data_IF_352908317132
#
_entry.id   IF_352908317132
#
_cell.length_a   1.000
_cell.length_b   1.000
_cell.length_c   1.000
_cell.angle_alpha   90.00
_cell.angle_beta   90.00
_cell.angle_gamma   90.00
#
_symmetry.space_group_name_H-M   'P 1'
#
loop_
_entity.id
_entity.type
_entity.pdbx_description
1 polymer ?
#
# COMPACT_ATOMS: atom_id res chain seq x y z
N UNK A 1 28.69 -22.50 7.70
CA UNK A 1 27.74 -21.41 7.87
C UNK A 1 27.57 -20.62 8.78
N UNK A 2 27.60 -19.49 8.35
CA UNK A 2 27.37 -17.95 9.20
C UNK A 2 25.79 -17.94 9.32
N UNK A 3 25.39 -18.12 10.52
CA UNK A 3 23.96 -17.85 11.10
C UNK A 3 23.69 -15.83 10.71
N UNK A 4 23.44 -15.29 9.99
CA UNK A 4 23.32 -13.80 9.96
C UNK A 4 22.21 -13.31 10.78
N UNK A 5 23.22 -13.10 12.23
CA UNK A 5 22.78 -11.88 13.50
C UNK A 5 23.59 -11.48 13.59
N UNK A 6 24.14 -10.58 12.55
CA UNK A 6 25.03 -9.25 13.00
C UNK A 6 23.89 -8.47 13.05
N UNK A 7 24.14 -7.77 14.48
CA UNK A 7 23.47 -6.92 15.68
C UNK A 7 23.41 -5.15 14.70
N UNK A 8 22.31 -4.79 13.87
CA UNK A 8 22.84 -3.85 14.00
C UNK A 8 22.81 -2.47 14.71
N UNK A 9 23.76 -1.77 14.22
CA UNK A 9 24.12 -0.23 15.08
C UNK A 9 22.90 0.58 15.29
N UNK A 10 23.30 1.43 16.35
CA UNK A 10 22.17 2.35 17.08
C UNK A 10 21.76 3.47 15.09
N UNK A 11 22.21 3.92 14.45
CA UNK A 11 22.32 4.41 13.56
C UNK A 11 21.10 3.78 12.62
N UNK A 12 21.37 2.35 12.02
CA UNK A 12 20.88 1.62 11.26
C UNK A 12 19.11 1.25 12.11
N UNK A 13 19.38 0.90 13.10
CA UNK A 13 18.09 0.81 14.46
C UNK A 13 16.92 2.33 13.71
N UNK A 14 18.35 3.04 13.74
CA UNK A 14 17.04 4.86 13.66
C UNK A 14 16.68 4.82 12.06
N UNK A 15 17.29 4.17 11.24
CA UNK A 15 16.57 4.17 9.57
C UNK A 15 15.54 3.50 9.85
N UNK A 16 16.11 2.10 10.11
CA UNK A 16 14.13 1.19 9.83
C UNK A 16 13.24 1.54 10.97
N UNK A 17 13.66 2.24 12.02
CA UNK A 17 12.07 2.89 12.70
C UNK A 17 11.74 3.91 12.03
N UNK A 18 12.83 4.78 11.07
CA UNK A 18 11.96 6.37 10.11
C UNK A 18 11.24 5.14 8.78
N UNK A 19 11.58 4.46 8.41
CA UNK A 19 11.13 2.99 7.12
C UNK A 19 9.42 2.72 7.60
N UNK A 20 9.41 2.45 9.03
CA UNK A 20 8.36 2.03 9.82
C UNK A 20 7.46 2.90 10.02
N UNK A 21 7.82 4.34 10.64
CA UNK A 21 7.08 5.54 11.32
C UNK A 21 5.84 5.86 10.78
N UNK A 22 6.60 6.05 8.87
CA UNK A 22 5.35 6.18 7.75
C UNK A 22 3.98 5.63 7.92
N UNK A 23 4.37 4.22 7.85
CA UNK A 23 3.31 3.23 8.07
C UNK A 23 2.77 2.78 9.67
N UNK A 24 3.14 3.24 9.99
CA UNK A 24 2.82 3.56 11.77
C UNK A 24 1.90 4.74 11.56
N UNK A 25 2.36 5.79 11.03
CA UNK A 25 1.52 6.97 11.75
C UNK A 25 0.32 7.66 10.76
N UNK A 26 0.19 6.57 9.27
CA UNK A 26 -0.51 6.79 8.40
C UNK A 26 -1.80 6.55 9.22
N UNK A 27 -2.80 7.47 9.10
CA UNK A 27 -4.10 6.84 9.01
C UNK A 27 -5.17 6.62 8.54
N UNK A 28 -4.69 6.02 7.21
CA UNK A 28 -5.20 5.52 6.27
C UNK A 28 -4.45 4.32 6.25
N UNK A 29 -4.82 2.63 5.53
CA UNK A 29 -3.44 2.44 5.21
C UNK A 29 -2.30 2.29 4.15
N UNK A 30 -1.30 2.77 4.45
CA UNK A 30 -0.15 2.79 3.08
C UNK A 30 -0.10 1.61 2.37
N UNK A 31 -1.14 0.76 2.87
CA UNK A 31 -0.90 -1.01 2.25
C UNK A 31 -2.53 -1.74 2.29
N UNK A 32 -3.35 -0.52 1.56
CA UNK A 32 -4.94 -1.30 1.79
C UNK A 32 -5.20 -2.58 1.71
N UNK A 33 -5.93 -3.27 2.99
CA UNK A 33 -6.23 -4.33 2.58
C UNK A 33 -7.39 -5.18 1.40
N UNK A 34 -6.63 -5.44 0.48
CA UNK A 34 -7.74 -5.56 -0.68
C UNK A 34 -9.15 -6.15 -0.65
N UNK A 35 -9.20 -6.95 0.67
CA UNK A 35 -10.80 -7.58 0.71
C UNK A 35 -11.39 -6.14 1.31
N UNK A 36 -11.16 -5.10 1.49
CA UNK A 36 -11.65 -4.00 2.15
C UNK A 36 -12.05 -2.66 1.11
N UNK A 37 -11.18 -2.86 -0.33
CA UNK A 37 -10.92 -1.74 -1.59
C UNK A 37 -12.54 -2.24 -2.24
N UNK A 38 -13.46 -1.27 -2.30
CA UNK A 38 -14.62 -1.59 -3.28
C UNK A 38 -14.20 -2.24 -4.19
N UNK A 39 -14.78 -3.46 -4.83
CA UNK A 39 -14.31 -4.10 -6.13
C UNK A 39 -14.77 -3.04 -7.49
N UNK A 40 -13.79 -3.59 -8.45
CA UNK A 40 -14.14 -2.40 -9.50
C UNK A 40 -15.59 -2.89 -10.62
N UNK A 41 -16.44 -2.03 -10.89
CA UNK A 41 -17.23 -2.09 -11.42
C UNK A 41 -17.93 -3.52 -12.15
N UNK A 42 -18.11 -4.14 -12.85
CA UNK A 42 -18.87 -5.34 -13.43
C UNK A 42 -18.93 -4.74 -14.66
N UNK A 43 -18.51 -5.84 -15.61
CA UNK A 43 -18.84 -5.35 -17.74
C UNK A 43 -20.26 -5.28 -17.77
N UNK A 44 -21.06 -5.43 -17.10
CA UNK A 44 -22.85 -4.95 -17.77
C UNK A 44 -23.06 -4.49 -16.56
N UNK A 45 -22.25 -3.60 -15.98
CA UNK A 45 -22.34 -2.11 -14.79
C UNK A 45 -22.91 -1.05 -15.97
N UNK A 46 -24.59 -0.26 -16.04
CA UNK A 46 -24.40 0.70 -16.47
C UNK A 46 -23.60 1.68 -17.16
N UNK A 47 -22.82 2.10 -16.31
CA UNK A 47 -21.85 2.75 -16.19
C UNK A 47 -20.38 2.31 -17.15
N UNK A 48 -20.44 0.95 -16.98
CA UNK A 48 -18.87 0.31 -17.28
C UNK A 48 -19.28 0.28 -18.94
N UNK A 49 -20.70 -0.34 -19.42
CA UNK A 49 -21.49 -0.35 -20.75
C UNK A 49 -21.08 0.94 -21.35
N UNK A 50 -21.51 1.65 -20.83
CA UNK A 50 -21.52 3.32 -21.43
C UNK A 50 -20.36 3.56 -21.27
N UNK A 51 -19.27 3.35 -21.24
CA UNK A 51 -17.58 3.52 -20.88
C UNK A 51 -17.44 4.99 -20.05
N UNK A 52 -18.12 5.28 -19.31
CA UNK A 52 -18.15 6.32 -18.27
C UNK A 52 -17.55 5.67 -16.70
N UNK A 53 -17.28 4.40 -16.66
CA UNK A 53 -16.05 4.48 -15.31
C UNK A 53 -14.78 4.02 -15.72
N UNK A 54 -14.56 5.15 -16.03
CA UNK A 54 -13.11 5.33 -16.63
C UNK A 54 -12.58 5.49 -14.76
N UNK A 55 -12.22 5.13 -14.34
CA UNK A 55 -11.12 4.98 -13.46
C UNK A 55 -9.96 5.76 -13.60
N UNK A 56 -9.65 7.32 -12.83
CA UNK A 56 -8.58 8.01 -13.06
C UNK A 56 -7.54 7.31 -12.80
N UNK A 57 -6.21 6.53 -13.95
CA UNK A 57 -5.00 6.38 -13.42
C UNK A 57 -4.57 7.21 -12.48
N UNK A 58 -3.99 6.69 -11.25
CA UNK A 58 -3.36 7.08 -9.87
C UNK A 58 -2.20 8.11 -10.27
N UNK A 59 -1.85 8.47 -11.01
CA UNK A 59 -0.84 9.04 -11.16
C UNK A 59 -0.53 11.13 -11.30
N UNK A 60 -1.83 11.84 -10.62
CA UNK A 60 -1.68 12.77 -10.89
C UNK A 60 -2.33 13.77 -9.30
#
# INVERSE_FOLDING_TARGET
MQRGSDKHGPRQDEQLQHELEGTLRANRPTHAHEWRDPEPPADDDPEVLRGTDVRPDPGQ
#
